data_IF_591871375024
#
_entry.id   IF_591871375024
#
_cell.length_a   1.000
_cell.length_b   1.000
_cell.length_c   1.000
_cell.angle_alpha   90.00
_cell.angle_beta   90.00
_cell.angle_gamma   90.00
#
_symmetry.space_group_name_H-M   'P 1'
#
loop_
_entity.id
_entity.type
_entity.pdbx_description
1 polymer ?
#
# COMPACT_ATOMS: atom_id res chain seq x y z
N UNK A 1 -0.97 7.07 -23.94
CA UNK A 1 -1.33 8.56 -23.40
C UNK A 1 -2.47 8.28 -22.38
N UNK A 2 -2.81 8.25 -21.24
CA UNK A 2 -3.96 8.09 -20.15
C UNK A 2 -4.80 8.79 -20.80
N UNK A 3 -6.21 8.44 -21.02
CA UNK A 3 -7.25 9.23 -21.14
C UNK A 3 -7.79 10.22 -19.95
N UNK A 4 -8.49 11.13 -20.32
CA UNK A 4 -8.66 11.88 -19.13
C UNK A 4 -10.00 11.19 -18.19
N UNK A 5 -10.98 10.48 -18.89
CA UNK A 5 -11.93 9.74 -17.81
C UNK A 5 -11.02 8.64 -17.11
N UNK A 6 -10.21 7.75 -17.52
CA UNK A 6 -9.14 7.42 -16.49
C UNK A 6 -8.49 7.96 -15.70
N UNK A 7 -7.64 8.88 -16.22
CA UNK A 7 -6.81 10.16 -15.40
C UNK A 7 -7.44 10.74 -14.26
N UNK A 8 -9.04 10.96 -14.40
CA UNK A 8 -10.08 11.30 -13.45
C UNK A 8 -10.50 10.24 -12.25
N UNK A 9 -10.45 9.00 -12.44
CA UNK A 9 -10.65 7.67 -12.05
C UNK A 9 -9.61 7.77 -10.98
N UNK A 10 -8.63 7.02 -11.62
CA UNK A 10 -7.26 6.93 -11.06
C UNK A 10 -6.75 8.25 -10.14
N UNK A 11 -6.80 9.55 -10.15
CA UNK A 11 -6.92 10.48 -9.19
C UNK A 11 -8.23 10.53 -7.89
N UNK A 12 -9.51 9.81 -8.28
CA UNK A 12 -10.57 9.73 -7.28
C UNK A 12 -9.77 8.52 -6.61
N UNK A 13 -9.35 7.42 -6.77
CA UNK A 13 -8.91 6.43 -5.95
C UNK A 13 -7.58 6.80 -5.28
N UNK A 14 -6.63 7.62 -6.02
CA UNK A 14 -5.64 8.32 -5.20
C UNK A 14 -6.02 9.25 -3.75
N UNK A 15 -7.56 10.07 -4.30
CA UNK A 15 -8.34 10.57 -2.81
C UNK A 15 -8.70 9.69 -1.95
N UNK A 16 -9.41 8.22 -2.26
CA UNK A 16 -9.42 7.48 -1.01
C UNK A 16 -8.54 6.77 -0.52
N UNK A 17 -7.18 6.59 -1.28
CA UNK A 17 -5.94 5.57 -0.31
C UNK A 17 -5.41 7.10 0.30
N UNK A 18 -5.12 8.37 0.14
CA UNK A 18 -4.64 8.92 0.90
C UNK A 18 -5.64 9.56 2.27
N UNK A 19 -6.62 8.85 2.44
CA UNK A 19 -7.77 8.75 3.11
C UNK A 19 -6.58 8.03 4.53
N UNK A 20 -5.90 7.42 4.40
CA UNK A 20 -5.18 7.11 5.23
C UNK A 20 -4.56 7.69 6.62
N UNK A 21 -5.24 9.03 6.92
CA UNK A 21 -5.24 9.64 7.88
C UNK A 21 -6.36 9.35 8.55
N UNK A 22 -7.32 8.53 7.96
CA UNK A 22 -8.14 7.91 9.19
C UNK A 22 -7.52 6.73 9.97
N UNK A 23 -6.98 5.65 9.85
CA UNK A 23 -6.01 4.25 10.66
C UNK A 23 -5.25 5.39 11.73
N UNK A 24 -4.93 6.37 10.93
CA UNK A 24 -3.57 7.53 12.24
C UNK A 24 -4.31 7.66 12.77
N UNK A 25 -5.69 8.39 12.67
CA UNK A 25 -6.36 9.32 13.90
C UNK A 25 -7.18 7.46 14.40
N UNK A 26 -7.48 6.94 14.32
CA UNK A 26 -7.68 5.70 15.19
C UNK A 26 -6.59 5.20 15.82
N UNK A 27 -5.15 4.97 15.39
CA UNK A 27 -3.90 4.63 15.89
C UNK A 27 -3.59 5.66 17.47
N UNK A 28 -3.90 6.79 16.98
CA UNK A 28 -3.82 7.98 17.91
C UNK A 28 -4.64 7.35 19.39
N UNK A 29 -6.05 7.36 19.10
CA UNK A 29 -6.96 7.04 19.88
C UNK A 29 -6.85 5.75 20.69
N UNK A 30 -6.23 4.71 20.39
CA UNK A 30 -5.68 3.39 20.47
C UNK A 30 -5.08 3.31 21.57
N UNK A 31 -3.88 4.09 21.01
CA UNK A 31 -2.83 4.49 22.18
C UNK A 31 -3.31 5.58 23.46
N UNK A 32 -4.45 6.13 23.32
CA UNK A 32 -4.84 7.08 24.41
C UNK A 32 -6.07 5.98 25.01
N UNK A 33 -6.25 5.21 24.79
CA UNK A 33 -6.65 3.87 25.87
C UNK A 33 -5.87 2.96 26.14
N UNK A 34 -4.58 3.28 26.19
CA UNK A 34 -3.69 1.79 26.48
C UNK A 34 -3.99 0.53 25.78
N UNK A 35 -4.33 0.72 24.17
CA UNK A 35 -4.34 -0.14 23.58
C UNK A 35 -3.45 -0.19 22.42
N UNK A 36 -2.12 -0.87 23.17
CA UNK A 36 -0.54 -0.79 22.80
C UNK A 36 -0.70 -1.43 21.15
N UNK A 37 -1.23 -2.99 21.47
CA UNK A 37 -1.31 -3.51 20.01
C UNK A 37 -1.84 -3.03 18.97
N UNK A 38 -3.08 -2.48 19.28
CA UNK A 38 -4.08 -1.80 18.83
C UNK A 38 -3.12 -0.71 18.08
N UNK A 39 -3.38 -0.04 18.20
CA UNK A 39 -2.46 1.23 17.81
C UNK A 39 -0.99 1.19 17.09
N UNK A 40 -0.59 0.66 17.30
CA UNK A 40 0.46 -0.09 16.40
C UNK A 40 0.05 -0.57 15.27
N UNK A 41 -0.47 -1.63 15.45
CA UNK A 41 -1.14 -1.95 14.18
C UNK A 41 -1.88 -1.45 13.54
N UNK A 42 -2.69 -0.68 13.48
CA UNK A 42 -3.22 0.61 12.93
C UNK A 42 -2.06 2.46 12.36
N UNK A 43 -1.65 2.24 13.30
CA UNK A 43 -0.20 3.02 12.65
C UNK A 43 0.63 2.50 11.12
N UNK A 44 0.93 0.76 11.51
CA UNK A 44 1.22 0.19 10.46
C UNK A 44 0.05 0.15 9.27
N UNK A 45 -0.91 -0.35 9.73
CA UNK A 45 -2.24 -0.11 8.65
C UNK A 45 -1.97 1.36 7.83
N UNK A 46 -2.20 2.49 8.64
CA UNK A 46 -1.63 3.99 7.95
C UNK A 46 -0.64 4.21 7.11
N UNK A 47 0.53 3.54 7.22
CA UNK A 47 1.57 3.50 6.61
C UNK A 47 1.42 2.78 4.96
N UNK A 48 0.65 1.70 5.00
CA UNK A 48 -0.06 0.39 4.28
C UNK A 48 -0.87 1.01 2.99
N UNK A 49 -1.69 2.15 3.62
CA UNK A 49 -2.65 3.02 2.76
C UNK A 49 -1.84 3.94 2.23
N UNK A 50 -1.02 4.97 2.70
CA UNK A 50 -0.19 5.69 1.86
C UNK A 50 1.17 5.49 0.94
N UNK A 51 1.34 3.93 0.89
CA UNK A 51 2.22 3.23 0.04
C UNK A 51 1.16 2.74 -1.43
N UNK A 52 -0.20 2.31 -1.09
CA UNK A 52 -1.39 2.45 -1.89
C UNK A 52 -1.17 3.46 -2.94
N UNK A 53 -1.36 4.30 -1.90
CA UNK A 53 -1.86 5.93 -2.61
C UNK A 53 -0.24 6.44 -3.22
N UNK A 54 0.59 6.20 -3.01
CA UNK A 54 1.95 6.68 -3.66
C UNK A 54 2.27 5.86 -4.84
N UNK A 55 1.37 4.33 -4.90
CA UNK A 55 1.75 3.19 -6.04
C UNK A 55 0.43 4.11 -6.80
N UNK A 56 -0.48 4.64 -7.07
CA UNK A 56 -1.22 4.95 -8.15
C UNK A 56 -0.67 6.32 -8.62
N UNK A 57 -0.23 7.46 -7.67
CA UNK A 57 0.52 8.82 -8.20
C UNK A 57 1.56 7.99 -9.27
N UNK A 58 2.76 7.29 -8.60
CA UNK A 58 3.46 6.96 -9.41
C UNK A 58 3.18 6.38 -10.88
N UNK A 59 1.89 5.46 -10.77
CA UNK A 59 1.54 4.99 -12.00
C UNK A 59 1.04 5.78 -12.97
N UNK A 60 0.39 6.75 -12.79
CA UNK A 60 -0.21 8.30 -13.25
C UNK A 60 0.65 9.15 -14.14
N UNK A 61 1.42 9.51 -13.27
CA UNK A 61 2.77 9.73 -13.99
C UNK A 61 3.42 9.04 -15.01
N UNK A 62 4.17 8.28 -14.42
CA UNK A 62 4.39 6.94 -15.58
C UNK A 62 3.78 6.95 -17.05
N UNK A 63 2.49 6.68 -16.92
CA UNK A 63 1.49 6.85 -17.80
C UNK A 63 1.41 8.28 -18.73
N UNK A 64 1.93 9.00 -18.14
CA UNK A 64 1.98 10.68 -18.86
C UNK A 64 0.51 11.24 -18.54
N UNK A 65 -0.27 10.90 -17.07
CA UNK A 65 -1.21 11.90 -16.84
C UNK A 65 -0.38 13.11 -15.64
N UNK A 66 -1.46 13.58 -15.28
CA UNK A 66 -0.72 14.42 -14.20
C UNK A 66 -1.86 13.94 -12.50
N UNK A 67 -0.69 13.11 -11.57
CA UNK A 67 -1.46 13.02 -10.18
C UNK A 67 -1.63 14.23 -9.42
N UNK A 68 -2.64 14.06 -8.71
CA UNK A 68 -3.43 15.39 -7.91
C UNK A 68 -3.46 14.77 -6.40
N UNK A 69 -2.92 15.41 -5.50
CA UNK A 69 -3.10 15.55 -4.11
C UNK A 69 -3.91 15.75 -3.82
N UNK A 70 -4.64 15.66 -3.10
CA UNK A 70 -6.07 15.61 -2.38
C UNK A 70 -6.01 16.73 -1.26
N UNK A 71 -7.14 17.51 -1.11
CA UNK A 71 -7.45 18.08 0.12
C UNK A 71 -8.26 17.40 0.96
N UNK A 72 -7.64 16.87 2.38
CA UNK A 72 -8.25 15.61 3.05
C UNK A 72 -8.94 16.48 3.91
N UNK A 73 -10.20 15.81 4.15
CA UNK A 73 -11.34 16.01 5.43
C UNK A 73 -10.78 15.20 6.50
N UNK A 74 -10.47 16.29 7.77
CA UNK A 74 -10.49 15.92 8.94
C UNK A 74 -11.30 14.37 9.30
N UNK A 75 -10.23 12.82 9.62
CA UNK A 75 -10.77 12.25 10.21
C UNK A 75 -12.06 12.33 11.45
N UNK A 76 -12.87 11.08 12.22
CA UNK A 76 -12.98 11.09 13.10
C UNK A 76 -12.18 10.88 14.48
N UNK A 77 -11.99 11.97 15.52
CA UNK A 77 -11.29 11.74 16.57
C UNK A 77 -11.67 11.01 17.97
N UNK A 78 -13.05 10.54 17.72
CA UNK A 78 -13.86 9.53 18.81
C UNK A 78 -14.88 8.41 18.47
N UNK A 79 -14.40 7.77 19.17
CA UNK A 79 -14.74 6.34 19.31
C UNK A 79 -15.54 5.87 20.44
N UNK A 80 -16.13 4.85 20.27
CA UNK A 80 -16.99 4.18 21.73
C UNK A 80 -16.49 3.00 22.40
N UNK A 81 -15.62 2.60 21.48
CA UNK A 81 -14.97 1.55 21.86
C UNK A 81 -13.95 0.44 20.73
N UNK A 82 -13.36 -0.02 20.80
CA UNK A 82 -12.30 -0.80 20.13
C UNK A 82 -13.05 -1.52 19.22
N UNK A 83 -14.53 -1.86 19.23
CA UNK A 83 -15.38 -2.53 18.40
C UNK A 83 -15.64 -1.46 17.34
N UNK A 84 -15.95 -0.34 17.98
CA UNK A 84 -16.54 1.45 17.27
C UNK A 84 -15.56 1.48 15.85
N UNK A 85 -13.82 1.49 16.42
CA UNK A 85 -12.75 1.27 15.63
C UNK A 85 -12.50 0.65 14.72
N UNK A 86 -12.49 -0.74 14.68
CA UNK A 86 -12.64 -2.08 13.56
C UNK A 86 -13.75 -1.60 12.96
N UNK A 87 -15.40 -1.49 13.33
CA UNK A 87 -16.02 -0.98 12.45
C UNK A 87 -16.05 -0.17 11.32
N UNK A 88 -15.05 1.38 11.55
CA UNK A 88 -14.83 2.27 11.25
C UNK A 88 -13.83 1.71 10.06
N UNK A 89 -13.23 0.87 10.23
CA UNK A 89 -12.01 0.38 9.58
C UNK A 89 -12.69 -0.31 8.84
N UNK A 90 -13.68 -1.62 8.40
CA UNK A 90 -13.98 -2.35 8.01
C UNK A 90 -15.10 -1.28 6.92
N UNK A 91 -15.47 -0.15 7.38
CA UNK A 91 -16.15 0.30 6.62
C UNK A 91 -15.44 1.42 5.93
N UNK A 92 -14.99 1.75 5.82
CA UNK A 92 -13.59 2.40 5.06
C UNK A 92 -13.17 1.06 4.42
N UNK A 93 -12.28 0.21 4.47
CA UNK A 93 -12.19 -0.82 3.50
C UNK A 93 -13.27 -1.05 2.43
N UNK A 94 -14.28 -1.52 2.88
CA UNK A 94 -15.77 -1.84 1.96
C UNK A 94 -15.76 -0.42 1.17
N UNK A 95 -15.80 1.04 1.60
CA UNK A 95 -15.78 1.92 0.49
C UNK A 95 -14.42 1.66 -0.67
N UNK A 96 -13.15 1.70 -0.22
CA UNK A 96 -12.13 1.49 -0.85
C UNK A 96 -12.40 0.56 -2.35
N UNK A 97 -12.66 -0.68 -1.88
CA UNK A 97 -13.53 -1.92 -2.83
C UNK A 97 -14.30 -1.59 -3.56
N UNK A 98 -15.51 -0.74 -2.80
CA UNK A 98 -16.34 -0.50 -4.26
C UNK A 98 -16.10 0.69 -5.47
N UNK A 99 -14.88 1.91 -4.46
CA UNK A 99 -14.51 2.66 -6.17
C UNK A 99 -13.24 1.98 -6.76
N UNK A 100 -12.72 1.09 -6.73
CA UNK A 100 -11.91 0.29 -7.25
C UNK A 100 -12.66 0.07 -8.43
N UNK A 101 -13.76 -0.59 -8.16
CA UNK A 101 -15.12 -0.98 -9.36
C UNK A 101 -15.51 -0.14 -9.92
N UNK A 102 -15.22 1.15 -9.88
CA UNK A 102 -15.23 2.68 -10.21
C UNK A 102 -14.07 2.60 -11.51
N UNK A 103 -13.26 2.16 -11.41
CA UNK A 103 -12.05 2.37 -12.05
C UNK A 103 -11.79 1.46 -13.00
N UNK A 104 -13.04 0.51 -13.04
CA UNK A 104 -12.94 -0.31 -14.30
C UNK A 104 -13.82 0.10 -15.74
N UNK A 105 -13.65 1.50 -15.71
CA UNK A 105 -13.69 1.80 -16.90
C UNK A 105 -12.91 1.78 -17.91
N UNK A 106 -11.84 1.74 -17.40
CA UNK A 106 -10.52 0.78 -17.86
C UNK A 106 -10.58 -0.03 -19.07
N UNK A 107 -11.73 -0.69 -18.76
CA UNK A 107 -11.83 -1.71 -19.91
C UNK A 107 -12.70 -1.34 -21.15
N UNK A 108 -14.12 -0.62 -20.70
CA UNK A 108 -14.63 0.18 -21.87
C UNK A 108 -13.75 0.89 -23.01
N UNK A 109 -12.48 1.55 -22.70
CA UNK A 109 -11.93 2.55 -23.41
C UNK A 109 -10.75 2.01 -23.52
N UNK A 110 -10.57 0.66 -23.60
CA UNK A 110 -9.60 -0.58 -24.04
C UNK A 110 -8.17 -0.36 -23.08
N UNK A 111 -8.19 0.54 -21.87
CA UNK A 111 -6.89 -0.09 -21.62
C UNK A 111 -6.52 -1.11 -20.38
N UNK A 112 -6.03 -1.95 -21.39
CA UNK A 112 -5.70 -3.14 -21.11
C UNK A 112 -4.71 -2.71 -19.59
N UNK A 113 -2.92 -2.00 -19.82
CA UNK A 113 -2.60 -1.65 -18.89
C UNK A 113 -2.85 -0.98 -18.01
N UNK A 114 -3.83 -0.30 -17.63
CA UNK A 114 -4.43 0.43 -16.46
C UNK A 114 -5.09 -1.25 -15.80
N UNK A 115 -6.37 -1.55 -16.98
CA UNK A 115 -6.41 -3.19 -16.30
C UNK A 115 -5.99 -3.94 -14.93
N UNK A 116 -5.00 -4.37 -15.83
CA UNK A 116 -4.07 -4.74 -15.23
C UNK A 116 -3.00 -4.47 -13.88
N UNK A 117 -2.65 -3.04 -14.08
CA UNK A 117 -2.03 -2.53 -13.03
C UNK A 117 -2.85 -2.71 -11.68
N UNK A 118 -4.80 -2.37 -12.09
CA UNK A 118 -5.55 -2.24 -11.08
C UNK A 118 -5.89 -3.87 -10.38
N UNK A 119 -5.11 -4.93 -10.44
CA UNK A 119 -5.40 -6.34 -10.87
C UNK A 119 -4.71 -6.40 -8.96
N UNK A 120 -3.63 -5.43 -8.99
CA UNK A 120 -2.73 -5.56 -7.32
C UNK A 120 -3.76 -5.09 -6.50
N UNK A 121 -4.61 -4.24 -6.84
CA UNK A 121 -5.44 -3.79 -5.69
C UNK A 121 -6.75 -4.21 -5.58
N UNK A 122 -7.39 -4.95 -7.02
CA UNK A 122 -8.31 -6.03 -6.43
C UNK A 122 -7.98 -6.45 -5.55
N UNK A 123 -6.92 -7.33 -5.74
CA UNK A 123 -6.30 -8.47 -4.63
C UNK A 123 -5.82 -8.29 -3.24
N UNK A 124 -5.49 -6.76 -3.36
CA UNK A 124 -5.06 -6.29 -2.06
C UNK A 124 -6.60 -6.17 -1.21
N UNK A 125 -7.68 -5.09 -1.80
CA UNK A 125 -8.62 -5.43 -1.28
C UNK A 125 -9.34 -6.62 -0.82
N UNK A 126 -9.05 -7.76 -1.24
CA UNK A 126 -9.56 -9.16 -0.99
C UNK A 126 -9.29 -9.52 0.49
N UNK A 127 -7.64 -9.32 0.63
CA UNK A 127 -6.89 -9.02 1.75
C UNK A 127 -7.39 -8.44 2.82
N UNK A 128 -7.64 -7.03 2.68
CA UNK A 128 -7.93 -6.03 3.65
C UNK A 128 -9.59 -6.16 4.29
N UNK A 129 -10.51 -6.45 3.43
CA UNK A 129 -11.73 -6.90 3.61
C UNK A 129 -11.97 -7.91 4.60
N UNK A 130 -11.11 -9.25 4.55
CA UNK A 130 -11.19 -10.32 5.06
C UNK A 130 -10.23 -10.46 6.53
N UNK A 131 -9.06 -9.18 6.55
CA UNK A 131 -8.73 -8.76 7.03
C UNK A 131 -9.48 -8.06 8.79
N UNK A 132 -9.77 -7.15 8.14
CA UNK A 132 -11.31 -6.18 8.53
C UNK A 132 -12.13 -6.80 9.26
N UNK A 133 -12.69 -8.09 8.74
CA UNK A 133 -14.21 -8.59 9.08
C UNK A 133 -13.48 -9.68 10.43
N UNK A 134 -12.18 -10.43 9.86
CA UNK A 134 -12.06 -11.44 10.96
C UNK A 134 -11.55 -10.64 12.04
N UNK A 135 -10.97 -9.33 12.32
CA UNK A 135 -11.02 -8.72 13.57
C UNK A 135 -12.14 -7.88 14.37
N UNK A 136 -13.29 -8.01 13.30
CA UNK A 136 -14.40 -7.80 14.01
C UNK A 136 -14.98 -9.39 14.63
N UNK A 137 -15.08 -9.95 13.60
CA UNK A 137 -15.73 -11.63 14.31
C UNK A 137 -15.06 -12.07 15.58
N UNK A 138 -13.44 -11.70 15.94
CA UNK A 138 -12.70 -11.52 16.87
C UNK A 138 -13.22 -10.88 18.11
N UNK A 139 -13.71 -9.67 18.19
CA UNK A 139 -14.60 -8.84 18.38
C UNK A 139 -15.61 -9.49 19.22
N UNK A 140 -16.26 -9.35 18.01
CA UNK A 140 -18.04 -10.10 18.61
C UNK A 140 -18.07 -11.35 19.18
N UNK A 141 -16.81 -12.07 19.82
CA UNK A 141 -16.99 -13.37 19.77
C UNK A 141 -16.18 -13.13 21.96
N UNK A 142 -15.45 -12.28 21.82
CA UNK A 142 -15.19 -11.16 22.93
C UNK A 142 -16.21 -10.69 23.95
N UNK A 143 -17.13 -10.17 22.92
CA UNK A 143 -17.88 -9.25 23.96
C UNK A 143 -17.28 -8.49 24.58
N UNK A 144 -18.39 -8.49 25.67
CA UNK A 144 -17.36 -7.20 27.32
C UNK A 144 -16.65 -7.71 27.99
N UNK A 145 -15.62 -9.34 27.43
CA UNK A 145 -15.18 -9.79 28.40
C UNK A 145 -13.51 -8.97 28.31
N UNK A 146 -12.94 -8.47 29.52
CA UNK A 146 -12.40 -7.46 29.54
C UNK A 146 -11.01 -8.72 29.16
N UNK A 147 -10.83 -9.47 29.96
CA UNK A 147 -9.63 -10.25 29.52
C UNK A 147 -9.25 -10.87 27.77
N UNK A 148 -10.48 -11.15 27.67
CA UNK A 148 -10.40 -11.75 26.24
C UNK A 148 -9.85 -9.83 25.39
N UNK A 149 -10.52 -9.02 25.23
CA UNK A 149 -9.82 -7.82 25.24
C UNK A 149 -8.08 -7.22 25.31
N UNK A 150 -7.63 -7.78 26.68
CA UNK A 150 -6.62 -7.59 26.64
C UNK A 150 -5.78 -8.76 25.30
N UNK A 151 -6.19 -9.99 25.62
CA UNK A 151 -5.42 -11.18 24.55
C UNK A 151 -5.57 -10.26 23.16
N UNK A 152 -7.06 -9.74 22.76
CA UNK A 152 -7.02 -9.24 21.19
C UNK A 152 -5.72 -8.58 21.02
N UNK A 153 -5.90 -7.20 22.08
CA UNK A 153 -4.68 -6.14 21.92
C UNK A 153 -2.96 -6.99 21.90
N UNK A 154 -2.86 -7.88 22.69
CA UNK A 154 -1.85 -8.53 22.77
C UNK A 154 -1.83 -9.03 20.79
N UNK A 155 -2.46 -9.58 20.62
CA UNK A 155 -2.41 -10.30 19.57
C UNK A 155 -1.98 -9.80 18.43
N UNK A 156 -2.58 -8.46 18.31
CA UNK A 156 -2.19 -8.09 17.13
C UNK A 156 -1.03 -7.14 17.00
N UNK A 157 -0.34 -6.82 18.09
CA UNK A 157 0.94 -6.93 18.60
C UNK A 157 1.79 -7.99 18.01
N UNK A 158 1.35 -9.01 17.88
CA UNK A 158 2.33 -10.10 17.20
C UNK A 158 1.89 -9.95 16.23
N UNK A 159 0.40 -9.87 15.54
CA UNK A 159 0.16 -9.78 13.86
C UNK A 159 1.15 -9.03 13.56
N UNK A 160 1.58 -7.90 13.49
CA UNK A 160 1.93 -6.90 13.17
C UNK A 160 3.42 -7.22 12.25
N UNK A 161 4.18 -7.88 13.39
CA UNK A 161 5.56 -8.46 13.13
C UNK A 161 5.80 -9.16 11.83
N UNK A 162 4.89 -10.10 11.60
CA UNK A 162 4.17 -11.15 9.96
C UNK A 162 3.97 -9.97 8.74
N UNK A 163 2.90 -9.59 9.11
CA UNK A 163 2.52 -8.38 7.73
C UNK A 163 3.46 -7.35 7.34
N UNK A 164 4.33 -6.79 8.42
CA UNK A 164 5.23 -6.36 7.72
C UNK A 164 6.18 -7.06 6.83
N UNK A 165 6.81 -7.86 7.14
CA UNK A 165 7.36 -8.32 6.01
C UNK A 165 7.05 -8.79 5.04
N UNK A 166 5.63 -9.12 4.91
CA UNK A 166 4.94 -9.48 3.79
C UNK A 166 4.80 -8.35 2.39
N UNK A 167 4.04 -7.30 3.29
CA UNK A 167 4.25 -5.84 2.32
C UNK A 167 5.00 -5.54 1.88
N UNK A 168 6.09 -5.67 2.15
CA UNK A 168 7.76 -5.27 1.57
C UNK A 168 8.41 -6.17 0.70
N UNK A 169 7.46 -7.41 0.91
CA UNK A 169 7.83 -8.40 -0.61
C UNK A 169 7.07 -8.24 -1.40
N UNK A 170 5.51 -7.84 -1.21
CA UNK A 170 4.48 -7.48 -2.18
C UNK A 170 5.28 -6.70 -2.91
N UNK A 171 5.84 -5.57 -2.22
CA UNK A 171 6.07 -4.15 -3.07
C UNK A 171 6.77 -4.39 -3.65
N UNK A 172 8.30 -5.09 -3.47
CA UNK A 172 9.19 -5.76 -4.15
C UNK A 172 9.14 -6.86 -5.44
N UNK A 173 7.93 -7.65 -5.50
CA UNK A 173 7.61 -8.54 -6.23
C UNK A 173 6.86 -7.59 -7.49
N UNK A 174 5.77 -6.96 -6.62
CA UNK A 174 5.53 -5.69 -8.54
C UNK A 174 6.17 -4.83 -9.17
N UNK A 175 7.43 -4.16 -8.43
CA UNK A 175 8.17 -3.68 -9.22
C UNK A 175 9.07 -4.54 -10.06
N UNK A 176 8.92 -5.69 -9.83
CA UNK A 176 9.90 -6.76 -10.53
C UNK A 176 9.08 -7.06 -11.90
N UNK A 177 7.88 -7.23 -11.99
CA UNK A 177 7.06 -7.96 -12.65
C UNK A 177 6.93 -6.61 -13.51
N UNK A 178 7.03 -5.27 -13.40
CA UNK A 178 6.90 -3.88 -14.58
C UNK A 178 8.30 -3.64 -15.54
N UNK A 179 9.56 -4.26 -14.39
CA UNK A 179 10.89 -4.27 -15.35
C UNK A 179 11.23 -5.64 -15.99
N UNK A 180 10.17 -6.17 -16.48
CA UNK A 180 10.64 -7.01 -17.38
C UNK A 180 11.04 -6.74 -18.59
N UNK A 181 12.75 -5.90 -18.57
CA UNK A 181 13.32 -5.82 -19.85
C UNK A 181 13.64 -7.18 -20.12
N UNK A 182 13.41 -8.02 -21.61
CA UNK A 182 14.14 -9.58 -21.89
C UNK A 182 15.33 -9.16 -21.50
N UNK A 183 15.44 -10.08 -21.16
CA UNK A 183 17.20 -10.72 -20.97
C UNK A 183 17.52 -11.28 -22.55
N UNK A 184 18.36 -10.17 -22.96
CA UNK A 184 18.96 -10.54 -24.19
C UNK A 184 18.83 -9.88 -25.51
N UNK A 185 18.36 -8.42 -25.20
CA UNK A 185 18.66 -7.85 -26.69
C UNK A 185 20.14 -7.36 -26.86
N UNK A 186 20.87 -8.14 -27.78
CA UNK A 186 21.66 -8.28 -28.36
C UNK A 186 21.84 -7.31 -30.05
N UNK A 187 22.26 -6.11 -29.99
CA UNK A 187 22.62 -4.74 -30.71
C UNK A 187 23.51 -5.91 -31.31
N UNK A 188 23.74 -6.16 -32.44
CA UNK A 188 25.01 -6.74 -33.26
C UNK A 188 24.97 -5.48 -34.01
N UNK A 189 26.26 -4.63 -33.80
CA UNK A 189 27.11 -3.63 -34.31
C UNK A 189 28.14 -4.10 -34.93
N UNK A 190 27.93 -4.77 -36.73
CA UNK A 190 29.16 -4.64 -36.80
C UNK A 190 30.18 -3.35 -37.32
N UNK A 191 31.06 -3.78 -36.59
CA UNK A 191 32.45 -2.61 -37.17
C UNK A 191 33.82 -2.52 -36.25
N UNK A 192 34.37 -2.83 -37.09
CA UNK A 192 35.74 -2.72 -36.87
C UNK A 192 36.47 -2.21 -35.86
N UNK A 193 37.54 -2.44 -35.12
CA UNK A 193 38.26 -1.49 -34.36
C UNK A 193 39.11 -1.94 -33.28
N UNK A 194 39.87 -2.34 -32.81
CA UNK A 194 41.28 -2.27 -32.01
C UNK A 194 40.77 -2.02 -30.58
N UNK A 195 41.34 -2.54 -29.42
CA UNK A 195 41.56 -1.82 -27.72
C UNK A 195 42.76 -1.02 -27.84
N UNK A 196 43.18 -1.13 -26.40
CA UNK A 196 42.88 -1.04 -25.44
C UNK A 196 43.78 0.03 -24.74
N UNK A 197 44.02 -0.08 -23.20
CA UNK A 197 43.45 -0.82 -22.07
C UNK A 197 42.70 -0.14 -20.87
N UNK A 198 42.17 -0.96 -20.01
CA UNK A 198 42.23 -1.05 -18.50
C UNK A 198 42.32 0.09 -17.73
N UNK A 199 40.88 0.40 -16.84
CA UNK A 199 40.89 0.11 -15.11
C UNK A 199 39.75 -0.37 -14.52
N UNK A 200 40.99 -1.34 -13.92
CA UNK A 200 39.90 -2.44 -12.96
C UNK A 200 39.18 -1.85 -11.67
N UNK A 201 37.94 -1.89 -11.80
CA UNK A 201 37.73 -2.86 -10.00
C UNK A 201 36.70 -2.25 -9.36
N UNK A 202 35.34 -2.32 -9.42
CA UNK A 202 34.82 -2.78 -7.46
C UNK A 202 33.55 -3.93 -8.51
N UNK A 203 33.45 -5.00 -8.19
CA UNK A 203 32.47 -6.46 -8.07
C UNK A 203 32.45 -6.71 -6.64
N UNK A 204 31.35 -6.29 -5.90
CA UNK A 204 31.15 -7.38 -5.05
C UNK A 204 29.38 -6.47 -5.33
N UNK A 205 28.42 -7.06 -4.59
CA UNK A 205 27.27 -6.88 -4.28
C UNK A 205 26.83 -6.38 -2.81
N UNK A 206 27.76 -6.03 -1.95
CA UNK A 206 27.33 -5.90 -0.69
C UNK A 206 27.38 -4.23 -0.53
N UNK A 207 27.74 -3.29 -1.60
CA UNK A 207 28.10 -1.88 -1.67
C UNK A 207 26.61 -1.43 -1.59
N UNK A 208 25.39 -2.20 -2.62
CA UNK A 208 24.64 -1.52 -2.61
C UNK A 208 23.49 -1.39 -1.01
N UNK A 209 23.52 -2.42 -0.23
CA UNK A 209 22.48 -2.25 0.82
C UNK A 209 22.65 -1.54 1.64
N UNK A 210 24.03 -0.57 1.97
CA UNK A 210 24.38 0.44 2.40
C UNK A 210 23.51 2.08 2.46
N UNK A 211 23.35 1.77 1.09
CA UNK A 211 22.50 3.34 0.45
C UNK A 211 21.30 3.42 1.39
N UNK A 212 20.24 2.78 1.54
CA UNK A 212 18.90 3.29 1.77
C UNK A 212 19.04 3.05 3.49
N UNK A 213 19.57 3.31 4.22
CA UNK A 213 19.66 2.70 5.81
C UNK A 213 19.65 4.60 6.46
N UNK A 214 20.34 5.42 5.92
CA UNK A 214 20.72 6.55 6.36
C UNK A 214 19.82 8.22 6.09
N UNK A 215 18.75 7.95 5.45
CA UNK A 215 18.10 9.32 4.65
C UNK A 215 16.86 9.99 5.99
N UNK A 216 16.49 8.51 7.21
CA UNK A 216 15.66 9.81 8.21
C UNK A 216 16.77 9.32 9.50
N UNK A 217 17.73 10.29 10.01
CA UNK A 217 17.79 10.91 11.20
C UNK A 217 18.42 12.19 10.83
N UNK A 218 17.96 13.48 10.36
CA UNK A 218 18.73 14.64 10.51
C UNK A 218 17.49 15.46 10.64
#
# INVERSE_FOLDING_TARGET
MLSKKIESALNGQVAIEASSNKPLAMASWAENQGLQGTAAFLYRHSDEERLHMLKLIKFINERGGCAVVPALKQPSTKYKGITDVFQALLDHETIVTNEIDGVVICLKEKDHTTHNFMQWYVGEQIEEEALARTLIDKLNLIGNDKGGLYLFDRDLEGMQRRRGRECERRQEAVIDQQSTRAPGGAFVIHGQGQSPPMRRGCSSPESIRRCFSCAWLK
#
